data_IF_956114716432
#
_entry.id   IF_956114716432
#
_cell.length_a   1.000
_cell.length_b   1.000
_cell.length_c   1.000
_cell.angle_alpha   90.00
_cell.angle_beta   90.00
_cell.angle_gamma   90.00
#
_symmetry.space_group_name_H-M   'P 1'
#
loop_
_entity.id
_entity.type
_entity.pdbx_description
1 polymer ?
#
# COMPACT_ATOMS: atom_id res chain seq x y z
N UNK A 1 15.42 -26.57 -11.73
CA UNK A 1 13.96 -26.80 -11.70
C UNK A 1 13.31 -25.82 -11.37
N UNK A 2 12.05 -25.20 -11.80
CA UNK A 2 11.37 -24.14 -11.28
C UNK A 2 10.69 -24.43 -10.20
N UNK A 3 10.40 -23.40 -9.02
CA UNK A 3 10.02 -23.45 -8.06
C UNK A 3 8.61 -24.42 -8.26
N UNK A 4 8.05 -25.04 -7.16
CA UNK A 4 6.32 -25.50 -6.86
C UNK A 4 5.64 -24.29 -7.63
N UNK A 5 5.98 -23.06 -6.86
CA UNK A 5 4.79 -21.73 -6.71
C UNK A 5 4.51 -21.85 -7.97
N UNK A 6 5.71 -21.54 -9.47
CA UNK A 6 5.65 -21.34 -10.69
C UNK A 6 5.10 -22.16 -11.30
N UNK A 7 5.35 -24.00 -11.32
CA UNK A 7 4.54 -24.65 -11.46
C UNK A 7 3.13 -24.84 -11.60
N UNK A 8 2.63 -24.86 -10.47
CA UNK A 8 1.37 -24.68 -9.83
C UNK A 8 0.82 -23.48 -10.40
N UNK A 9 1.40 -22.38 -11.37
CA UNK A 9 0.65 -20.94 -11.54
C UNK A 9 -0.60 -21.52 -12.47
N UNK A 10 -1.98 -20.96 -12.11
CA UNK A 10 -3.51 -21.24 -13.01
C UNK A 10 -3.00 -20.89 -14.83
N UNK A 11 -3.89 -21.71 -15.25
CA UNK A 11 -3.53 -21.40 -16.90
C UNK A 11 -4.77 -20.90 -17.24
N UNK A 12 -5.94 -20.56 -16.57
CA UNK A 12 -7.23 -20.10 -16.72
C UNK A 12 -7.90 -19.70 -15.45
N UNK A 13 -8.54 -18.61 -15.27
CA UNK A 13 -9.23 -17.83 -14.82
C UNK A 13 -10.15 -19.33 -13.57
N UNK A 14 -10.94 -20.00 -14.12
CA UNK A 14 -11.65 -21.24 -13.06
C UNK A 14 -10.32 -22.17 -12.56
N UNK A 15 -9.37 -22.20 -12.80
CA UNK A 15 -8.11 -22.62 -12.08
C UNK A 15 -7.45 -21.58 -10.94
N UNK A 16 -8.19 -19.96 -10.87
CA UNK A 16 -7.49 -19.52 -9.92
C UNK A 16 -8.48 -19.55 -8.99
N UNK A 17 -7.61 -19.93 -7.64
CA UNK A 17 -8.33 -19.96 -6.25
C UNK A 17 -8.52 -18.84 -4.96
N UNK A 18 -9.22 -18.39 -4.80
CA UNK A 18 -9.89 -17.40 -4.28
C UNK A 18 -10.10 -16.17 -5.42
N UNK A 19 -10.24 -14.86 -4.66
CA UNK A 19 -10.78 -13.62 -5.12
C UNK A 19 -12.32 -13.89 -5.95
N UNK A 20 -13.15 -14.50 -5.08
CA UNK A 20 -14.21 -14.32 -6.02
C UNK A 20 -15.31 -13.59 -6.04
N UNK A 21 -14.77 -12.22 -5.44
CA UNK A 21 -15.80 -11.07 -5.30
C UNK A 21 -15.14 -10.26 -6.85
N UNK A 22 -14.14 -10.69 -6.96
CA UNK A 22 -13.44 -10.10 -8.38
C UNK A 22 -13.33 -10.68 -9.62
N UNK A 23 -12.89 -12.00 -9.28
CA UNK A 23 -12.99 -12.65 -10.52
C UNK A 23 -13.70 -14.17 -10.46
N UNK A 24 -14.73 -14.20 -9.21
CA UNK A 24 -15.65 -15.42 -9.76
C UNK A 24 -16.90 -15.27 -10.71
N UNK A 25 -17.57 -16.19 -10.44
CA UNK A 25 -18.50 -16.71 -12.14
C UNK A 25 -19.10 -15.25 -12.10
N UNK A 26 -19.88 -14.37 -10.96
CA UNK A 26 -20.81 -13.17 -11.39
C UNK A 26 -19.78 -11.97 -10.99
N UNK A 27 -18.95 -11.87 -10.81
CA UNK A 27 -17.68 -10.86 -10.27
C UNK A 27 -17.97 -9.90 -11.74
N UNK A 28 -17.71 -8.42 -11.33
CA UNK A 28 -17.72 -7.30 -12.48
C UNK A 28 -15.96 -7.92 -13.58
N UNK A 29 -15.34 -7.92 -12.89
CA UNK A 29 -13.54 -7.77 -13.99
C UNK A 29 -14.71 -9.49 -15.04
N UNK A 30 -15.18 -10.49 -14.42
CA UNK A 30 -15.48 -11.69 -15.16
C UNK A 30 -16.34 -11.12 -15.69
N UNK A 31 -17.10 -11.02 -16.03
CA UNK A 31 -18.33 -10.45 -16.56
C UNK A 31 -17.95 -9.52 -17.84
N UNK A 32 -16.78 -8.75 -17.32
CA UNK A 32 -16.09 -7.57 -17.96
C UNK A 32 -15.20 -8.17 -19.09
N UNK A 33 -14.10 -9.65 -18.57
CA UNK A 33 -13.80 -10.18 -19.58
C UNK A 33 -14.62 -11.19 -20.53
N UNK A 34 -15.38 -11.81 -20.55
CA UNK A 34 -16.55 -11.74 -20.71
C UNK A 34 -16.97 -11.98 -21.97
N UNK A 35 -16.76 -10.39 -21.67
CA UNK A 35 -17.36 -9.31 -22.77
C UNK A 35 -16.51 -9.37 -23.54
N UNK A 36 -15.34 -9.73 -23.58
CA UNK A 36 -14.41 -9.18 -24.70
C UNK A 36 -13.20 -7.80 -24.25
N UNK A 37 -13.68 -7.01 -23.04
CA UNK A 37 -13.17 -5.65 -22.68
C UNK A 37 -12.40 -5.89 -21.30
N UNK A 38 -11.32 -5.49 -20.91
CA UNK A 38 -10.49 -4.84 -20.13
C UNK A 38 -10.76 -3.92 -19.65
N UNK A 39 -11.04 -2.83 -18.53
CA UNK A 39 -10.53 -1.73 -18.32
C UNK A 39 -9.32 -1.63 -17.77
N UNK A 40 -8.76 -0.11 -17.60
CA UNK A 40 -7.46 0.34 -17.09
C UNK A 40 -7.61 -0.07 -15.05
N UNK A 41 -6.76 -0.71 -14.53
CA UNK A 41 -7.44 -1.41 -13.53
C UNK A 41 -5.97 -1.25 -12.39
N UNK A 42 -6.16 -1.45 -11.17
CA UNK A 42 -5.22 -1.25 -10.55
C UNK A 42 -5.77 -2.61 -9.48
N UNK A 43 -4.74 -3.79 -9.44
CA UNK A 43 -4.60 -4.22 -8.73
C UNK A 43 -4.35 -4.53 -7.00
N UNK A 44 -5.14 -4.29 -6.30
CA UNK A 44 -4.36 -3.91 -4.57
C UNK A 44 -4.77 -4.86 -3.60
N UNK A 45 -3.61 -5.51 -3.18
CA UNK A 45 -3.49 -6.44 -1.59
C UNK A 45 -2.70 -7.04 -1.63
N UNK A 46 -2.65 -7.90 -0.38
CA UNK A 46 -0.87 -8.12 0.71
C UNK A 46 -0.28 -8.93 -0.87
N UNK A 47 1.15 -9.41 -0.52
CA UNK A 47 1.79 -10.22 -1.62
C UNK A 47 1.37 -11.40 -1.35
N UNK A 48 1.92 -12.01 -2.31
CA UNK A 48 1.55 -13.95 -2.56
C UNK A 48 -0.28 -13.86 -3.25
N UNK A 49 -1.45 -13.19 -2.97
CA UNK A 49 -2.28 -12.80 -3.68
C UNK A 49 -2.87 -13.49 -5.04
N UNK A 50 -1.98 -13.55 -5.45
CA UNK A 50 -2.25 -13.97 -7.05
C UNK A 50 -1.96 -12.74 -7.97
N UNK A 51 -1.60 -11.08 -7.62
CA UNK A 51 -1.97 -9.85 -8.86
C UNK A 51 -1.45 -10.57 -9.90
N UNK A 52 -0.24 -10.51 -9.87
CA UNK A 52 0.85 -11.34 -11.37
C UNK A 52 0.33 -11.95 -12.29
N UNK A 53 -0.01 -12.98 -11.04
CA UNK A 53 -0.72 -14.11 -11.99
C UNK A 53 -2.39 -14.05 -12.83
N UNK A 54 -2.99 -13.00 -11.47
CA UNK A 54 -4.36 -12.51 -12.54
C UNK A 54 -3.99 -11.52 -13.65
N UNK A 55 -2.88 -10.51 -13.93
CA UNK A 55 -2.93 -9.85 -14.60
C UNK A 55 -2.49 -10.63 -16.10
N UNK A 56 -1.48 -11.82 -15.94
CA UNK A 56 -0.89 -13.04 -16.82
C UNK A 56 -2.56 -13.43 -17.47
N UNK A 57 -3.50 -14.12 -16.43
CA UNK A 57 -4.65 -15.05 -17.05
C UNK A 57 -5.18 -14.00 -17.76
N UNK A 58 -5.49 -12.55 -17.47
CA UNK A 58 -6.52 -11.64 -17.86
C UNK A 58 -5.61 -11.93 -19.44
N UNK A 59 -4.38 -11.23 -19.48
CA UNK A 59 -3.95 -11.05 -20.59
C UNK A 59 -4.42 -12.25 -21.51
N UNK A 60 -3.88 -13.67 -21.64
CA UNK A 60 -4.21 -14.78 -21.83
C UNK A 60 -6.03 -15.01 -22.23
N UNK A 61 -6.99 -15.00 -21.27
CA UNK A 61 -8.28 -14.73 -21.53
C UNK A 61 -8.37 -14.18 -22.87
N UNK A 62 -8.09 -12.72 -22.66
CA UNK A 62 -8.58 -12.06 -23.85
C UNK A 62 -7.20 -11.90 -25.27
N UNK A 63 -6.60 -12.63 -25.12
CA UNK A 63 -5.73 -13.10 -26.47
C UNK A 63 -5.21 -11.84 -26.38
N UNK A 64 -4.82 -10.84 -25.98
CA UNK A 64 -3.81 -9.67 -25.87
C UNK A 64 -2.50 -10.32 -25.85
N UNK A 65 -1.45 -9.21 -26.59
CA UNK A 65 0.04 -9.20 -25.80
C UNK A 65 0.00 -8.43 -24.48
N UNK A 66 0.47 -8.92 -23.65
CA UNK A 66 1.09 -8.22 -22.29
C UNK A 66 2.86 -7.67 -22.70
N UNK A 67 2.62 -6.60 -22.04
CA UNK A 67 4.17 -6.23 -22.16
C UNK A 67 4.08 -5.76 -19.99
N UNK A 68 5.33 -6.67 -19.74
CA UNK A 68 5.07 -6.64 -18.56
C UNK A 68 6.75 -5.74 -17.84
N UNK A 69 6.31 -4.62 -17.03
CA UNK A 69 7.33 -3.67 -16.08
C UNK A 69 7.44 -4.25 -14.70
N UNK A 70 8.77 -4.05 -14.27
CA UNK A 70 8.78 -4.13 -12.34
C UNK A 70 9.82 -2.90 -12.07
N UNK A 71 8.48 -2.00 -11.77
CA UNK A 71 8.67 -0.69 -10.96
C UNK A 71 10.06 -0.54 -9.91
N UNK A 72 10.16 -1.99 -9.29
CA UNK A 72 11.65 -1.29 -9.08
C UNK A 72 13.31 -2.20 -9.81
N UNK A 73 12.93 -2.38 -11.19
CA UNK A 73 13.96 -2.33 -11.79
C UNK A 73 13.75 -1.33 -13.20
N UNK A 74 13.03 -1.07 -13.71
CA UNK A 74 12.73 -0.06 -14.89
C UNK A 74 12.77 1.19 -14.47
N UNK A 75 13.42 1.76 -15.11
CA UNK A 75 13.62 3.39 -15.22
C UNK A 75 12.34 4.00 -16.07
N UNK A 76 12.62 5.06 -16.16
CA UNK A 76 11.58 6.19 -17.39
C UNK A 76 12.23 5.50 -18.89
N UNK A 77 13.29 5.14 -19.25
CA UNK A 77 13.78 5.05 -20.32
C UNK A 77 12.84 4.06 -21.27
N UNK A 78 13.12 2.89 -19.91
CA UNK A 78 12.43 1.46 -20.21
C UNK A 78 10.88 1.66 -20.62
N UNK A 79 10.28 2.37 -19.44
CA UNK A 79 8.56 2.34 -19.72
C UNK A 79 8.45 3.32 -21.15
N UNK A 80 9.44 4.41 -21.82
CA UNK A 80 9.39 5.01 -22.92
C UNK A 80 9.67 3.94 -23.95
N UNK A 81 10.45 3.29 -24.01
CA UNK A 81 10.63 2.10 -24.96
C UNK A 81 9.61 1.10 -25.07
N UNK A 82 8.80 0.73 -23.88
CA UNK A 82 7.99 -0.45 -23.94
C UNK A 82 6.43 0.11 -24.63
N UNK A 83 6.16 1.58 -24.32
CA UNK A 83 5.05 2.40 -24.61
C UNK A 83 4.73 2.73 -26.05
N UNK A 84 6.35 2.94 -26.56
CA UNK A 84 6.67 2.97 -28.57
C UNK A 84 6.63 1.68 -29.03
N UNK A 85 6.76 0.71 -28.12
CA UNK A 85 6.89 -0.51 -28.50
C UNK A 85 5.09 -0.66 -28.84
N UNK A 86 4.77 -0.65 -27.84
CA UNK A 86 3.57 -1.13 -27.97
C UNK A 86 2.57 -0.11 -29.10
N UNK A 87 2.99 1.11 -29.10
CA UNK A 87 2.02 2.10 -30.17
C UNK A 87 2.26 1.42 -31.74
N UNK A 88 3.87 0.82 -31.69
CA UNK A 88 3.96 0.29 -33.01
C UNK A 88 3.26 -0.94 -33.23
N UNK A 89 3.15 -1.76 -32.01
CA UNK A 89 2.16 -3.36 -32.41
C UNK A 89 0.43 -3.01 -32.88
N UNK A 90 0.66 -2.22 -31.55
CA UNK A 90 -1.25 -1.34 -31.93
C UNK A 90 -1.55 -1.59 -33.49
N UNK A 91 -0.52 -1.29 -34.01
CA UNK A 91 -0.97 -0.59 -35.63
C UNK A 91 -1.80 -2.15 -36.18
N UNK A 92 -1.12 -3.64 -35.59
CA UNK A 92 -1.47 -4.50 -36.29
C UNK A 92 -2.35 -5.49 -34.98
N UNK A 93 -2.74 -5.24 -34.30
CA UNK A 93 -3.57 -5.84 -33.38
C UNK A 93 -4.93 -5.41 -33.74
N UNK A 94 -6.11 -6.03 -33.22
CA UNK A 94 -7.52 -5.91 -32.70
C UNK A 94 -7.79 -4.92 -31.68
N UNK A 95 -7.16 -4.89 -30.89
CA UNK A 95 -7.26 -4.42 -29.27
C UNK A 95 -5.93 -3.91 -28.87
N UNK A 96 -6.08 -2.83 -27.80
CA UNK A 96 -4.64 -2.21 -27.19
C UNK A 96 -3.87 -3.70 -26.21
N UNK A 97 -2.73 -3.20 -26.68
CA UNK A 97 -2.35 -4.59 -25.40
C UNK A 97 -2.18 -4.33 -24.21
N UNK A 98 -1.62 -5.10 -23.44
CA UNK A 98 -2.14 -4.66 -21.88
C UNK A 98 -0.17 -4.40 -21.53
N UNK A 99 -0.33 -3.27 -20.72
CA UNK A 99 0.71 -3.15 -19.59
C UNK A 99 0.51 -3.17 -18.24
N UNK A 100 1.39 -4.77 -17.98
CA UNK A 100 1.26 -4.83 -16.82
C UNK A 100 2.83 -3.80 -15.99
N UNK A 101 2.26 -3.24 -14.80
CA UNK A 101 2.76 -2.46 -13.85
C UNK A 101 2.99 -3.18 -12.44
N UNK A 102 4.27 -4.34 -12.04
CA UNK A 102 4.21 -4.59 -11.11
C UNK A 102 5.09 -3.75 -9.58
N UNK A 103 4.28 -3.62 -8.61
CA UNK A 103 4.87 -2.65 -7.42
C UNK A 103 4.72 -0.83 -7.70
N UNK A 104 4.05 -0.74 -8.96
CA UNK A 104 3.50 0.29 -9.26
C UNK A 104 3.61 1.78 -8.56
N UNK A 105 3.40 1.35 -6.68
CA UNK A 105 3.72 2.32 -6.05
C UNK A 105 4.98 3.22 -6.24
N UNK A 106 6.27 2.21 -6.57
CA UNK A 106 7.93 2.25 -6.54
C UNK A 106 7.68 3.55 -7.71
N UNK A 107 7.03 3.76 -8.92
CA UNK A 107 7.37 4.60 -9.53
C UNK A 107 6.89 5.66 -9.15
N UNK A 108 8.21 6.62 -9.21
CA UNK A 108 7.88 8.62 -9.14
C UNK A 108 6.85 8.79 -10.11
N UNK A 109 6.38 9.74 -9.54
CA UNK A 109 5.05 10.70 -10.02
C UNK A 109 5.33 11.05 -11.48
N UNK A 110 6.50 11.22 -12.06
CA UNK A 110 7.16 11.65 -13.64
C UNK A 110 7.11 10.47 -14.21
N UNK A 111 7.50 9.37 -13.55
CA UNK A 111 7.03 7.90 -14.47
C UNK A 111 5.64 7.26 -14.62
N UNK A 112 4.61 7.61 -13.33
CA UNK A 112 3.64 7.74 -14.05
C UNK A 112 2.60 8.48 -14.57
N UNK A 113 2.93 9.79 -14.48
CA UNK A 113 2.65 10.91 -15.50
C UNK A 113 3.08 10.32 -17.05
N UNK A 114 4.02 9.45 -17.23
CA UNK A 114 4.18 9.52 -18.84
C UNK A 114 3.65 8.18 -18.82
N UNK A 115 2.79 7.31 -18.05
CA UNK A 115 1.82 6.60 -18.36
C UNK A 115 0.62 6.71 -18.73
N UNK A 116 -0.17 8.05 -18.50
CA UNK A 116 -1.15 8.66 -18.20
C UNK A 116 -1.91 9.03 -19.73
N UNK A 117 -0.71 9.84 -20.69
CA UNK A 117 -1.16 9.59 -22.33
C UNK A 117 -1.20 9.05 -22.63
N UNK A 118 -0.83 7.65 -22.67
CA UNK A 118 -0.77 6.49 -23.38
C UNK A 118 -2.00 5.67 -22.74
N UNK A 119 -2.58 5.78 -21.34
CA UNK A 119 -3.69 4.79 -21.58
C UNK A 119 -4.96 6.34 -21.80
N UNK A 120 -5.02 6.88 -21.74
CA UNK A 120 -5.95 8.32 -22.32
C UNK A 120 -6.30 7.46 -24.01
N UNK A 121 -5.07 7.78 -24.12
CA UNK A 121 -5.48 7.70 -25.63
C UNK A 121 -5.41 6.05 -25.98
N UNK A 122 -5.68 5.39 -25.14
CA UNK A 122 -6.41 4.13 -25.33
C UNK A 122 -4.50 3.21 -25.87
N UNK A 123 -3.50 3.71 -25.46
CA UNK A 123 -2.56 3.04 -26.74
C UNK A 123 -2.20 1.97 -26.12
N UNK A 124 -2.08 1.93 -24.30
CA UNK A 124 -2.37 0.44 -23.61
C UNK A 124 -3.54 0.23 -22.89
N UNK A 125 -3.91 -0.78 -22.41
CA UNK A 125 -4.69 -0.53 -21.10
C UNK A 125 -3.68 -1.45 -19.96
N UNK A 126 -3.88 -0.19 -19.48
CA UNK A 126 -3.15 -0.76 -17.76
C UNK A 126 -3.82 -1.66 -16.91
N UNK A 127 -2.87 -2.53 -15.84
CA UNK A 127 -2.91 -2.97 -14.98
C UNK A 127 -1.97 -3.31 -14.24
N UNK A 128 -2.12 -2.28 -13.25
CA UNK A 128 -1.12 -1.99 -12.32
C UNK A 128 -1.11 -2.95 -10.88
N UNK A 129 -0.29 -3.61 -10.70
CA UNK A 129 -0.25 -4.48 -9.09
C UNK A 129 0.64 -3.54 -7.73
N UNK A 130 0.41 -3.39 -6.53
CA UNK A 130 1.05 -3.05 -5.71
C UNK A 130 0.02 -3.55 -4.24
N UNK A 131 0.91 -3.70 -3.62
CA UNK A 131 0.48 -4.05 -2.05
C UNK A 131 0.16 -2.81 -0.93
N UNK A 132 0.64 -1.66 -1.42
CA UNK A 132 0.33 -0.33 -0.76
C UNK A 132 -1.33 0.31 -0.88
N UNK A 133 -1.54 1.21 -0.10
CA UNK A 133 -2.62 2.00 -0.80
C UNK A 133 -2.74 2.64 -2.04
N UNK A 134 -3.25 2.30 -2.88
CA UNK A 134 -3.46 3.32 -4.44
C UNK A 134 -3.56 4.92 -4.13
N UNK A 135 -4.73 5.14 -3.09
CA UNK A 135 -5.08 6.38 -2.99
C UNK A 135 -3.81 7.49 -2.48
N UNK A 136 -2.76 6.82 -1.73
CA UNK A 136 -1.70 7.64 -1.51
C UNK A 136 -0.63 7.38 -2.57
N UNK A 137 -0.09 6.35 -3.39
CA UNK A 137 0.79 5.90 -3.41
C UNK A 137 0.73 6.22 -5.29
N UNK A 138 -0.44 6.14 -5.84
CA UNK A 138 -0.73 6.45 -7.48
C UNK A 138 -1.41 8.00 -7.87
N UNK A 139 -0.91 8.83 -8.27
CA UNK A 139 -1.24 9.68 -9.15
C UNK A 139 -2.73 9.97 -9.21
N UNK A 140 -3.35 11.11 -8.59
CA UNK A 140 -4.83 11.06 -8.99
C UNK A 140 -5.48 11.34 -10.14
N UNK A 141 -4.67 11.41 -10.99
CA UNK A 141 -4.89 11.51 -12.82
C UNK A 141 -4.96 10.37 -13.21
N UNK A 142 -4.15 9.40 -12.53
CA UNK A 142 -3.85 8.02 -13.04
C UNK A 142 -5.25 6.73 -12.59
N UNK A 143 -5.40 7.12 -11.28
CA UNK A 143 -6.93 6.75 -10.61
C UNK A 143 -7.72 6.86 -10.95
N UNK A 144 -7.95 8.16 -11.09
CA UNK A 144 -9.70 8.67 -12.14
C UNK A 144 -9.62 7.66 -12.99
N UNK A 145 -8.47 7.09 -13.89
CA UNK A 145 -9.04 6.37 -15.52
C UNK A 145 -8.43 5.02 -15.15
N UNK A 146 -8.68 4.96 -13.73
CA UNK A 146 -8.50 3.15 -13.51
C UNK A 146 -9.64 2.65 -12.45
N UNK A 147 -10.23 1.49 -12.82
CA UNK A 147 -10.83 0.79 -11.37
C UNK A 147 -9.74 -0.03 -10.51
N UNK A 148 -10.08 0.43 -9.35
CA UNK A 148 -9.44 -0.58 -7.98
C UNK A 148 -10.01 -1.78 -8.06
N UNK A 149 -9.65 -2.70 -7.39
CA UNK A 149 -9.77 -3.88 -7.65
C UNK A 149 -8.85 -4.36 -6.08
N UNK A 150 -9.96 -4.71 -5.28
CA UNK A 150 -9.19 -5.19 -3.89
C UNK A 150 -9.04 -6.87 -3.47
N UNK A 151 -7.96 -6.98 -3.78
CA UNK A 151 -7.49 -8.75 -3.59
C UNK A 151 -7.27 -8.59 -2.14
N UNK A 152 -8.26 -10.03 -1.35
CA UNK A 152 -7.75 -10.16 0.23
C UNK A 152 -6.92 -11.10 0.11
N UNK A 153 -6.25 -11.66 1.38
CA UNK A 153 -5.48 -12.60 1.74
C UNK A 153 -6.62 -13.85 1.74
N UNK A 154 -5.66 -14.64 0.94
CA UNK A 154 -5.90 -16.14 0.82
C UNK A 154 -6.53 -16.95 2.39
N UNK A 155 -7.96 -17.26 2.91
CA UNK A 155 -8.29 -18.29 3.70
C UNK A 155 -7.83 -19.28 3.55
N UNK A 156 -7.58 -19.99 4.65
CA UNK A 156 -7.58 -21.46 5.21
C UNK A 156 -8.21 -22.52 4.35
N UNK A 157 -9.27 -22.39 3.66
CA UNK A 157 -9.42 -23.16 2.45
C UNK A 157 -8.93 -22.75 1.24
N UNK A 158 -8.88 -21.72 1.22
CA UNK A 158 -8.23 -21.44 -0.18
C UNK A 158 -7.01 -22.26 -0.50
N UNK A 159 -5.91 -21.85 0.60
CA UNK A 159 -4.89 -21.82 1.09
C UNK A 159 -4.58 -23.97 1.14
N UNK A 160 -5.82 -24.72 1.83
CA UNK A 160 -6.19 -25.95 1.81
C UNK A 160 -6.27 -26.53 -0.14
N UNK A 161 -6.90 -25.81 -0.34
CA UNK A 161 -7.54 -26.21 -1.64
C UNK A 161 -6.09 -26.13 -2.52
N UNK A 162 -4.82 -24.93 -2.69
CA UNK A 162 -3.85 -25.21 -3.25
C UNK A 162 -2.65 -26.38 -2.74
N UNK A 163 -2.89 -26.59 -1.40
CA UNK A 163 -1.71 -27.49 -1.45
C UNK A 163 -2.65 -28.85 -1.94
N UNK A 164 -3.53 -29.56 -2.16
CA UNK A 164 -4.36 -30.31 -2.10
C UNK A 164 -4.01 -30.31 -3.99
N UNK A 165 -4.44 -29.32 -4.97
CA UNK A 165 -3.90 -28.99 -6.30
C UNK A 165 -2.34 -29.62 -6.37
N UNK A 166 -1.76 -28.71 -5.48
CA UNK A 166 -0.15 -29.54 -5.66
C UNK A 166 0.28 -30.84 -5.46
N UNK A 167 -0.72 -31.19 -4.59
CA UNK A 167 -0.18 -32.79 -4.14
C UNK A 167 -0.71 -33.73 -5.41
N UNK A 168 -1.92 -33.31 -6.40
CA UNK A 168 -2.56 -34.13 -7.11
C UNK A 168 -2.10 -34.21 -8.63
N UNK A 169 -1.63 -32.54 -8.48
CA UNK A 169 -1.34 -32.39 -10.14
C UNK A 169 0.27 -32.24 -10.35
N UNK A 170 1.42 -32.38 -9.26
CA UNK A 170 2.77 -31.74 -9.71
C UNK A 170 3.34 -33.05 -9.87
N UNK A 171 3.99 -33.07 -10.64
CA UNK A 171 5.25 -33.85 -11.45
C UNK A 171 6.00 -34.19 -10.33
N UNK A 172 6.28 -33.98 -9.47
CA UNK A 172 7.74 -34.53 -8.82
C UNK A 172 6.65 -35.18 -7.48
N UNK A 173 5.38 -35.07 -7.68
CA UNK A 173 5.05 -35.21 -5.85
C UNK A 173 3.98 -36.49 -6.22
N UNK A 174 4.00 -36.57 -7.39
CA UNK A 174 2.83 -38.12 -8.73
C UNK A 174 3.06 -39.29 -7.65
N UNK A 175 4.39 -39.52 -7.29
CA UNK A 175 4.50 -40.93 -7.37
C UNK A 175 5.42 -40.99 -5.37
N UNK A 176 4.78 -39.94 -5.05
CA UNK A 176 4.68 -39.68 -3.04
C UNK A 176 3.58 -39.84 -2.87
N UNK A 177 3.09 -40.22 -1.45
CA UNK A 177 1.97 -40.67 -0.85
C UNK A 177 2.13 -40.02 0.68
N UNK A 178 0.95 -38.72 0.21
CA UNK A 178 1.63 -37.28 0.72
C UNK A 178 -0.16 -37.03 1.72
N UNK A 179 0.15 -37.15 3.07
CA UNK A 179 -1.30 -37.17 3.60
C UNK A 179 -1.07 -35.75 4.77
N UNK A 180 -1.81 -34.71 4.14
CA UNK A 180 -2.03 -33.47 5.08
C UNK A 180 -2.91 -33.99 6.18
N UNK A 181 -2.58 -34.04 7.51
CA UNK A 181 -3.40 -34.57 8.56
C UNK A 181 -3.28 -33.66 9.43
N UNK A 182 -2.54 -32.11 9.68
CA UNK A 182 -2.42 -31.05 9.95
C UNK A 182 -2.03 -30.04 9.13
N UNK A 183 -2.35 -28.49 9.16
CA UNK A 183 -2.23 -27.60 8.44
C UNK A 183 -2.03 -25.94 9.19
N UNK A 184 -2.28 -26.32 10.19
CA UNK A 184 -2.32 -24.87 10.67
C UNK A 184 -0.76 -24.04 10.92
N UNK A 185 -0.07 -25.22 10.98
CA UNK A 185 1.54 -24.40 11.28
C UNK A 185 1.96 -23.72 9.50
N UNK A 186 1.37 -25.00 8.77
CA UNK A 186 1.86 -24.01 7.52
C UNK A 186 1.21 -22.79 7.22
N UNK A 187 0.03 -22.76 7.42
CA UNK A 187 -0.93 -21.42 7.08
C UNK A 187 0.03 -20.64 8.08
N UNK A 188 0.06 -20.56 9.32
CA UNK A 188 0.77 -19.76 9.89
C UNK A 188 1.84 -19.32 9.42
N UNK A 189 2.78 -19.77 9.02
CA UNK A 189 3.98 -19.62 8.48
C UNK A 189 4.00 -18.83 6.91
N UNK A 190 2.86 -19.05 6.38
CA UNK A 190 2.41 -18.19 4.99
C UNK A 190 2.03 -17.49 5.01
N UNK A 191 1.14 -16.71 6.21
CA UNK A 191 0.21 -15.66 6.71
C UNK A 191 -0.38 -15.68 5.35
N UNK A 192 -1.04 -16.45 4.76
CA UNK A 192 -1.86 -15.87 3.65
C UNK A 192 -1.44 -15.88 2.50
N UNK A 193 -0.18 -15.93 2.08
CA UNK A 193 0.85 -16.06 0.71
C UNK A 193 0.61 -17.12 0.36
N UNK A 194 0.43 -17.06 -0.81
CA UNK A 194 0.23 -18.32 -1.59
C UNK A 194 1.63 -18.91 -2.01
N UNK A 195 2.32 -18.02 -2.52
CA UNK A 195 3.27 -18.31 -3.48
C UNK A 195 4.82 -18.89 -1.89
N UNK A 196 4.51 -18.06 -0.50
CA UNK A 196 5.43 -18.46 0.48
C UNK A 196 4.50 -19.99 0.52
N UNK A 197 3.23 -20.25 0.57
CA UNK A 197 3.33 -21.77 1.31
C UNK A 197 3.94 -22.90 0.19
N UNK A 198 3.48 -22.55 -1.16
CA UNK A 198 3.97 -23.40 -1.81
C UNK A 198 5.53 -23.64 -2.03
N UNK A 199 6.09 -23.16 -1.91
CA UNK A 199 7.68 -22.58 -1.27
C UNK A 199 8.15 -23.61 -0.15
N UNK A 200 7.08 -23.59 0.95
CA UNK A 200 7.57 -23.99 2.37
C UNK A 200 7.25 -25.57 2.05
N UNK A 201 5.95 -25.45 1.33
CA UNK A 201 5.55 -27.37 1.35
C UNK A 201 6.18 -28.02 0.56
N UNK A 202 6.68 -27.18 -0.79
CA UNK A 202 8.05 -28.13 -1.52
C UNK A 202 9.11 -28.13 -0.50
N UNK A 203 10.17 -27.58 0.06
CA UNK A 203 11.09 -27.59 1.10
C UNK A 203 10.71 -28.86 2.16
N UNK A 204 10.07 -28.49 2.74
CA UNK A 204 9.21 -29.97 3.75
C UNK A 204 9.31 -31.12 3.17
N UNK A 205 8.42 -31.09 1.84
CA UNK A 205 8.79 -32.17 0.93
C UNK A 205 10.28 -32.75 0.21
N UNK A 206 10.56 -31.82 0.01
CA UNK A 206 12.34 -32.06 -0.91
C UNK A 206 12.95 -32.55 0.54
N UNK A 207 13.11 -31.92 1.41
CA UNK A 207 13.87 -32.13 2.64
C UNK A 207 13.72 -34.05 3.51
N UNK A 208 12.20 -34.07 3.45
CA UNK A 208 12.26 -35.65 3.89
C UNK A 208 12.29 -36.87 3.11
N UNK A 209 12.39 -36.43 2.00
CA UNK A 209 13.57 -37.29 1.21
C UNK A 209 12.69 -39.02 1.46
N UNK A 210 11.38 -39.38 1.70
CA UNK A 210 10.68 -40.21 1.51
C UNK A 210 9.54 -40.47 0.66
N UNK A 211 9.06 -41.84 0.52
CA UNK A 211 7.70 -42.18 -0.78
C UNK A 211 6.22 -41.91 0.17
N UNK A 212 6.68 -41.67 1.10
CA UNK A 212 5.60 -41.61 2.29
C UNK A 212 5.40 -40.10 3.30
N UNK A 213 4.49 -39.50 3.27
CA UNK A 213 4.95 -38.29 4.09
C UNK A 213 3.59 -37.92 4.98
N UNK A 214 3.39 -37.88 6.29
CA UNK A 214 2.88 -37.21 6.86
C UNK A 214 2.80 -35.90 7.62
N UNK A 215 2.05 -34.79 7.10
CA UNK A 215 2.04 -33.57 7.50
C UNK A 215 1.79 -33.25 8.60
N UNK A 216 2.30 -32.93 9.57
CA UNK A 216 2.08 -33.00 10.96
C UNK A 216 2.54 -31.34 11.31
N UNK A 217 1.84 -30.28 12.13
CA UNK A 217 2.42 -29.33 12.80
C UNK A 217 3.53 -29.11 13.52
N UNK A 218 3.66 -30.48 13.97
CA UNK A 218 5.31 -30.83 14.48
C UNK A 218 6.32 -30.89 13.84
N UNK A 219 6.20 -31.47 12.90
CA UNK A 219 6.94 -32.21 11.87
C UNK A 219 7.20 -30.61 10.68
N UNK A 220 6.11 -29.88 10.44
CA UNK A 220 6.39 -28.28 10.12
C UNK A 220 6.77 -27.64 10.85
N UNK A 221 6.73 -27.74 12.50
CA UNK A 221 7.85 -26.64 13.40
C UNK A 221 8.99 -26.83 13.60
N UNK A 222 9.35 -27.96 13.62
CA UNK A 222 10.38 -28.99 13.39
C UNK A 222 11.97 -28.19 12.39
N UNK A 223 11.27 -28.80 11.16
CA UNK A 223 11.78 -28.62 10.06
C UNK A 223 11.92 -26.84 9.55
N UNK A 224 10.84 -26.22 9.74
CA UNK A 224 10.84 -24.77 9.23
C UNK A 224 11.36 -23.88 10.50
N UNK A 225 11.49 -24.16 11.47
CA UNK A 225 12.00 -23.44 12.66
C UNK A 225 13.95 -23.66 12.28
N UNK A 226 14.17 -24.53 12.20
CA UNK A 226 15.83 -25.03 11.68
C UNK A 226 16.20 -24.09 10.58
N UNK A 227 14.92 -23.80 9.63
CA UNK A 227 15.35 -23.00 8.58
C UNK A 227 15.19 -21.46 8.66
N UNK A 228 14.01 -21.69 9.89
CA UNK A 228 13.73 -19.61 10.00
C UNK A 228 14.33 -18.79 10.47
N UNK A 229 15.91 -19.44 10.73
CA UNK A 229 17.00 -18.85 11.60
C UNK A 229 17.46 -18.27 10.21
N UNK A 230 17.53 -18.44 9.31
CA UNK A 230 17.72 -18.44 7.58
C UNK A 230 16.80 -17.53 6.64
N UNK A 231 15.74 -17.66 7.35
CA UNK A 231 14.56 -17.02 6.52
C UNK A 231 13.98 -16.08 7.17
N UNK A 232 13.91 -15.83 8.02
CA UNK A 232 13.80 -14.61 9.47
C UNK A 232 14.19 -13.37 8.51
N UNK A 233 14.89 -13.15 7.59
CA UNK A 233 15.58 -11.86 7.23
C UNK A 233 14.23 -11.51 6.01
N UNK A 234 13.68 -12.38 5.97
CA UNK A 234 12.00 -11.91 4.63
C UNK A 234 10.41 -12.15 4.93
N UNK A 235 10.65 -12.66 6.07
CA UNK A 235 9.21 -12.66 6.68
C UNK A 235 8.29 -12.20 7.89
N UNK A 236 8.94 -10.86 8.25
CA UNK A 236 8.20 -9.89 8.86
C UNK A 236 7.73 -8.98 7.80
N UNK A 237 7.12 -7.79 8.76
CA UNK A 237 7.17 -6.40 8.10
C UNK A 237 8.11 -5.31 8.04
N UNK A 238 8.23 -5.23 6.90
CA UNK A 238 9.29 -4.26 6.50
C UNK A 238 9.94 -3.16 8.12
N UNK A 239 11.61 -2.89 7.97
CA UNK A 239 11.64 -2.16 9.43
C UNK A 239 11.43 -0.70 8.92
N UNK A 240 10.93 -0.83 7.85
CA UNK A 240 10.37 1.11 7.37
C UNK A 240 8.95 0.78 7.62
N UNK A 241 7.89 -0.60 7.36
CA UNK A 241 6.63 0.00 7.72
C UNK A 241 6.20 -0.22 8.89
N UNK A 242 6.89 -0.74 9.92
CA UNK A 242 7.34 -0.79 11.50
C UNK A 242 7.18 0.52 11.94
N UNK A 243 8.70 1.26 11.58
CA UNK A 243 8.83 2.48 11.85
C UNK A 243 7.72 3.68 11.35
N UNK A 244 7.23 3.41 10.21
CA UNK A 244 6.07 4.53 9.77
C UNK A 244 4.72 4.51 10.61
N UNK A 245 4.38 3.24 11.07
CA UNK A 245 3.62 2.76 12.04
C UNK A 245 3.75 3.52 13.57
N UNK A 246 5.07 3.41 13.84
CA UNK A 246 5.07 3.94 15.22
C UNK A 246 5.55 5.70 14.66
N UNK A 247 5.39 6.14 13.85
CA UNK A 247 5.39 7.67 13.09
C UNK A 247 3.71 7.90 13.78
N UNK A 248 3.04 7.46 13.23
CA UNK A 248 1.51 7.43 13.18
C UNK A 248 0.99 7.29 14.29
N UNK A 249 1.33 6.00 15.66
CA UNK A 249 0.85 6.13 16.47
C UNK A 249 1.22 7.05 17.53
N UNK A 250 2.58 7.92 16.95
CA UNK A 250 3.37 8.91 18.05
C UNK A 250 2.48 10.46 17.56
N UNK A 251 1.75 10.64 16.43
CA UNK A 251 1.13 11.70 16.47
C UNK A 251 -0.34 11.81 16.11
N UNK A 252 -0.90 10.30 15.83
CA UNK A 252 -2.48 10.14 16.56
C UNK A 252 -2.64 10.18 17.90
N UNK A 253 -2.12 9.20 18.65
CA UNK A 253 -2.52 8.62 19.83
C UNK A 253 -1.65 9.74 21.03
N UNK A 254 -0.59 9.40 20.54
CA UNK A 254 -0.13 10.14 22.18
C UNK A 254 0.25 11.64 21.74
N UNK A 255 0.28 12.17 20.35
CA UNK A 255 0.16 13.65 20.43
C UNK A 255 0.51 15.17 21.45
N UNK A 256 -0.07 15.61 21.62
CA UNK A 256 0.22 16.67 22.44
C UNK A 256 0.59 16.35 23.82
N UNK A 257 -0.02 15.13 24.32
CA UNK A 257 0.34 14.87 25.70
C UNK A 257 1.92 14.60 25.85
N UNK A 258 2.21 14.21 24.93
CA UNK A 258 4.14 13.84 25.08
C UNK A 258 4.77 14.31 23.74
N UNK A 259 4.95 15.61 23.67
CA UNK A 259 5.41 16.47 21.98
C UNK A 259 6.85 14.93 21.52
N UNK A 260 7.51 14.66 22.61
CA UNK A 260 8.99 14.10 22.05
C UNK A 260 8.72 12.56 21.88
N UNK A 261 7.16 12.49 22.06
CA UNK A 261 7.11 11.13 21.24
C UNK A 261 7.28 10.96 19.61
N UNK A 262 6.92 12.11 19.24
CA UNK A 262 6.89 11.94 17.58
C UNK A 262 8.72 12.58 16.65
N UNK A 263 9.19 13.02 18.06
CA UNK A 263 11.11 13.31 17.83
C UNK A 263 11.86 11.88 17.64
N UNK A 264 11.13 11.43 18.65
CA UNK A 264 11.85 9.59 18.81
C UNK A 264 11.32 8.49 18.19
N UNK A 265 10.08 8.65 17.76
CA UNK A 265 9.50 8.10 16.46
C UNK A 265 10.34 7.84 15.47
N UNK A 266 10.76 9.45 15.17
CA UNK A 266 11.49 9.84 13.74
C UNK A 266 12.84 9.35 13.86
N UNK A 267 13.57 9.69 15.10
CA UNK A 267 14.95 9.06 15.01
C UNK A 267 14.51 7.34 14.87
N UNK A 268 14.23 6.90 15.37
CA UNK A 268 14.08 5.63 15.51
C UNK A 268 14.29 5.47 13.96
N UNK A 269 13.06 5.66 13.27
CA UNK A 269 12.86 5.41 11.70
C UNK A 269 14.29 5.49 10.64
N UNK A 270 14.52 6.84 11.21
CA UNK A 270 15.86 6.94 10.53
C UNK A 270 17.13 6.11 10.70
N UNK A 271 17.42 6.07 12.41
CA UNK A 271 18.16 4.75 12.53
C UNK A 271 17.76 3.57 11.97
N UNK A 272 16.81 3.07 12.29
CA UNK A 272 16.32 1.68 11.61
C UNK A 272 16.86 0.92 9.93
N UNK A 273 16.65 2.62 9.65
CA UNK A 273 16.93 2.51 8.03
C UNK A 273 18.61 2.31 7.43
N UNK A 274 19.10 2.64 8.46
CA UNK A 274 20.83 3.33 8.42
C UNK A 274 21.24 1.57 9.15
N UNK A 275 20.58 0.86 10.13
CA UNK A 275 21.77 0.46 10.86
C UNK A 275 21.21 -1.37 10.01
N UNK A 276 20.26 -1.19 10.23
CA UNK A 276 19.69 -2.40 9.48
C UNK A 276 19.18 -3.72 11.00
N UNK A 277 18.59 -5.10 10.12
CA UNK A 277 18.57 -6.12 11.08
C UNK A 277 20.07 -6.76 11.07
N UNK A 278 20.13 -7.49 12.59
CA UNK A 278 19.59 -7.71 13.72
C UNK A 278 19.50 -6.43 14.58
N UNK A 279 20.42 -5.96 14.49
CA UNK A 279 20.96 -4.20 15.48
C UNK A 279 19.30 -3.85 15.80
N UNK A 280 18.59 -3.06 14.87
CA UNK A 280 16.99 -2.23 14.34
C UNK A 280 16.25 -2.79 15.97
N UNK A 281 16.31 -4.14 16.19
CA UNK A 281 15.02 -4.58 17.25
C UNK A 281 15.93 -3.79 18.62
N UNK A 282 16.86 -3.33 18.95
CA UNK A 282 17.10 -2.76 19.90
C UNK A 282 16.75 -1.32 20.08
N UNK A 283 16.66 -0.51 19.38
CA UNK A 283 15.89 0.58 18.55
C UNK A 283 14.39 0.87 18.91
N UNK A 284 13.99 -0.15 18.18
CA UNK A 284 12.45 -0.70 18.08
C UNK A 284 12.06 -0.73 19.38
N UNK A 285 12.80 -1.88 20.25
CA UNK A 285 12.10 -2.04 21.77
C UNK A 285 11.91 -0.57 22.08
N UNK A 286 13.49 -0.04 22.42
CA UNK A 286 13.26 1.52 22.96
C UNK A 286 12.50 2.09 22.85
N UNK A 287 11.77 2.02 21.76
CA UNK A 287 10.89 3.24 21.08
C UNK A 287 9.69 2.78 21.09
N UNK A 288 8.74 1.40 21.21
CA UNK A 288 8.31 0.95 21.47
C UNK A 288 7.60 0.64 22.87
N UNK A 289 8.67 1.10 23.51
CA UNK A 289 8.41 1.04 25.06
C UNK A 289 8.41 2.25 25.76
N UNK A 290 9.05 3.66 25.17
CA UNK A 290 8.73 4.68 25.27
C UNK A 290 7.22 4.93 24.69
N UNK A 291 7.18 4.61 23.36
CA UNK A 291 5.40 5.17 23.23
C UNK A 291 4.31 4.75 23.94
N UNK A 292 4.16 3.17 24.31
CA UNK A 292 3.74 2.54 25.28
C UNK A 292 3.13 2.49 26.36
N UNK A 293 3.99 3.42 27.12
CA UNK A 293 4.25 4.16 28.40
C UNK A 293 3.82 5.67 28.10
N UNK A 294 3.86 6.15 26.93
CA UNK A 294 3.19 7.29 27.50
C UNK A 294 1.58 7.97 27.27
N UNK A 295 1.95 9.36 28.07
CA UNK A 295 0.22 9.49 27.92
C UNK A 295 -0.45 9.90 26.41
N UNK A 296 -1.81 10.30 26.21
CA UNK A 296 -2.61 9.50 25.09
C UNK A 296 -3.21 11.24 25.30
N UNK A 297 -3.13 11.70 23.57
CA UNK A 297 -3.96 12.73 23.46
C UNK A 297 -4.54 12.77 21.58
N UNK A 298 -5.83 12.60 21.64
CA UNK A 298 -5.65 12.69 19.99
C UNK A 298 -6.49 13.88 19.80
N UNK A 299 -6.14 15.04 20.41
CA UNK A 299 -7.13 16.54 20.17
C UNK A 299 -6.08 17.13 19.04
N UNK A 300 -5.25 16.93 18.58
CA UNK A 300 -4.78 17.34 17.25
C UNK A 300 -5.41 16.71 15.83
N UNK A 301 -5.48 15.13 15.86
CA UNK A 301 -6.12 14.30 14.97
C UNK A 301 -7.60 14.69 15.10
N UNK A 302 -8.50 14.84 16.07
CA UNK A 302 -9.47 15.33 16.05
C UNK A 302 -9.74 16.69 15.73
N UNK A 303 -8.87 17.74 15.69
CA UNK A 303 -9.03 19.08 15.47
C UNK A 303 -8.54 18.69 14.13
N UNK A 304 -7.37 18.00 13.35
CA UNK A 304 -7.75 18.21 11.45
C UNK A 304 -8.99 17.69 11.07
N UNK A 305 -9.40 16.49 11.43
CA UNK A 305 -10.55 15.96 11.01
C UNK A 305 -11.62 16.68 10.92
N UNK A 306 -12.11 17.46 11.97
CA UNK A 306 -12.85 18.81 12.19
C UNK A 306 -12.76 20.15 10.96
N UNK A 307 -11.45 20.09 10.92
CA UNK A 307 -10.89 21.21 9.73
C UNK A 307 -11.33 20.52 9.02
N UNK A 308 -10.81 19.51 7.91
CA UNK A 308 -11.61 18.96 6.85
C UNK A 308 -12.71 18.64 6.68
N UNK A 309 -13.60 18.52 7.93
CA UNK A 309 -14.85 18.32 7.72
C UNK A 309 -16.04 19.75 7.52
N UNK A 310 -15.52 20.83 7.64
CA UNK A 310 -15.55 21.80 8.17
C UNK A 310 -15.29 22.58 5.86
N UNK A 311 -13.83 22.06 5.60
CA UNK A 311 -14.15 22.60 4.28
C UNK A 311 -14.56 21.55 3.22
N UNK A 312 -14.93 20.31 3.31
CA UNK A 312 -15.87 19.66 2.61
C UNK A 312 -17.08 19.82 2.93
N UNK A 313 -17.61 20.73 3.81
CA UNK A 313 -19.15 21.48 3.88
C UNK A 313 -18.85 22.88 3.16
N UNK A 314 -17.98 23.63 3.16
CA UNK A 314 -18.07 25.15 2.99
C UNK A 314 -17.43 25.07 1.79
N UNK A 315 -16.73 24.50 0.82
CA UNK A 315 -15.70 24.49 0.06
C UNK A 315 -14.28 25.34 0.04
N UNK A 316 -14.09 26.28 -1.19
CA UNK A 316 -12.77 26.59 -0.27
C UNK A 316 -13.07 28.72 -0.13
N UNK A 317 -12.96 28.44 1.35
CA UNK A 317 -13.29 30.04 1.40
C UNK A 317 -11.83 30.92 1.27
N UNK A 318 -12.16 31.95 0.69
CA UNK A 318 -11.27 33.39 0.10
C UNK A 318 -10.46 33.55 1.54
N UNK A 319 -9.23 33.62 1.82
CA UNK A 319 -8.23 33.95 2.82
C UNK A 319 -8.91 35.80 2.43
N UNK A 320 -8.56 35.83 3.96
CA UNK A 320 -8.93 37.76 4.22
C UNK A 320 -8.00 38.80 3.88
N UNK A 321 -8.46 39.52 3.15
CA UNK A 321 -7.58 40.50 2.43
C UNK A 321 -6.28 41.04 2.96
N UNK A 322 -6.54 41.23 4.25
CA UNK A 322 -5.36 41.89 5.13
C UNK A 322 -4.26 40.94 5.57
N UNK A 323 -4.79 39.15 5.06
CA UNK A 323 -3.51 38.30 5.24
C UNK A 323 -3.20 38.05 4.09
N UNK A 324 -3.56 38.75 2.89
CA UNK A 324 -2.80 38.57 1.53
C UNK A 324 -1.22 39.09 1.06
N UNK A 325 -0.53 38.71 0.68
CA UNK A 325 0.43 39.33 -0.02
C UNK A 325 0.07 40.42 -1.35
N UNK A 326 0.65 41.57 -1.09
CA UNK A 326 0.30 42.80 -2.30
C UNK A 326 2.03 43.18 -2.74
N UNK A 327 2.36 42.01 -3.38
CA UNK A 327 3.50 42.35 -3.83
C UNK A 327 3.39 43.57 -5.09
N UNK A 328 2.14 43.95 -5.81
CA UNK A 328 2.15 44.80 -7.21
C UNK A 328 1.22 46.24 -6.86
N UNK A 329 1.51 46.96 -7.44
CA UNK A 329 0.47 48.20 -7.27
C UNK A 329 -1.15 47.81 -7.17
N UNK A 330 -1.50 46.95 -8.02
CA UNK A 330 -2.62 46.49 -8.47
C UNK A 330 -3.15 45.52 -7.37
N UNK A 331 -2.55 44.84 -6.58
CA UNK A 331 -2.56 44.16 -5.30
C UNK A 331 -3.07 44.97 -4.48
N UNK A 332 -2.27 46.28 -4.51
CA UNK A 332 -2.63 46.80 -3.23
C UNK A 332 -3.55 47.72 -3.19
N UNK A 333 -4.41 48.36 -4.74
CA UNK A 333 -5.31 48.99 -5.18
C UNK A 333 -6.40 48.07 -4.49
N UNK A 334 -6.92 46.56 -5.00
CA UNK A 334 -7.39 45.42 -4.16
C UNK A 334 -7.36 45.77 -2.35
N UNK A 335 -6.62 46.65 -1.78
CA UNK A 335 -6.64 46.34 -0.66
C UNK A 335 -6.16 44.92 0.08
N UNK A 336 -5.25 44.22 -0.65
CA UNK A 336 -4.47 42.96 -0.32
C UNK A 336 -3.54 43.82 0.67
N UNK A 337 -3.26 43.19 1.94
CA UNK A 337 -2.25 43.55 2.65
C UNK A 337 -2.45 44.69 4.01
N UNK A 338 -4.02 45.41 3.30
CA UNK A 338 -4.44 46.26 4.06
C UNK A 338 -4.45 46.11 5.73
N UNK A 339 -4.41 47.32 5.98
CA UNK A 339 -4.67 46.74 7.83
C UNK A 339 -4.22 45.86 8.64
N UNK A 340 -2.88 44.79 8.01
CA UNK A 340 -2.41 43.71 8.44
C UNK A 340 -1.69 44.24 9.64
N UNK A 341 -1.96 43.84 11.15
CA UNK A 341 -1.42 43.89 12.46
C UNK A 341 0.04 43.21 12.55
N UNK A 342 1.20 43.97 12.22
CA UNK A 342 2.48 42.90 12.43
C UNK A 342 2.56 42.27 13.90
N UNK A 343 2.61 41.65 14.53
CA UNK A 343 2.59 40.75 15.66
C UNK A 343 3.56 41.45 16.73
N UNK A 344 5.39 41.06 16.11
CA UNK A 344 6.30 41.66 16.30
C UNK A 344 6.06 43.05 17.04
N UNK A 345 5.28 44.01 16.30
CA UNK A 345 4.99 45.26 16.38
C UNK A 345 4.60 45.54 18.05
N UNK A 346 4.11 44.91 18.91
CA UNK A 346 3.16 44.90 20.01
C UNK A 346 3.69 43.96 21.20
N UNK A 347 3.09 44.80 22.18
CA UNK A 347 4.07 43.58 23.47
C UNK A 347 3.67 42.38 23.66
N UNK A 348 4.72 41.92 24.36
CA UNK A 348 4.30 40.06 24.13
C UNK A 348 4.43 39.46 22.78
N UNK A 349 4.48 40.24 21.74
CA UNK A 349 4.24 39.57 19.85
C UNK A 349 3.45 39.37 19.72
N UNK A 350 2.01 39.51 20.57
CA UNK A 350 0.97 39.34 20.35
C UNK A 350 -0.13 40.23 19.79
N UNK A 351 -0.89 40.09 19.13
CA UNK A 351 -2.27 41.23 18.57
C UNK A 351 -3.42 40.23 18.58
N UNK A 352 -4.60 40.95 18.40
CA UNK A 352 -5.69 40.38 18.21
C UNK A 352 -6.04 40.77 16.67
N UNK A 353 -5.94 39.66 16.29
CA UNK A 353 -6.21 39.95 14.32
C UNK A 353 -7.27 38.69 14.30
N UNK A 354 -7.79 38.91 12.76
CA UNK A 354 -9.03 37.95 12.28
C UNK A 354 -8.00 37.25 11.44
N UNK A 355 -7.84 36.03 11.79
CA UNK A 355 -7.22 34.79 11.14
C UNK A 355 -8.46 34.11 9.93
N UNK A 356 -9.57 34.00 9.93
CA UNK A 356 -10.53 33.66 9.52
C UNK A 356 -11.12 34.19 8.46
N UNK A 357 -12.16 33.49 7.74
CA UNK A 357 -12.94 34.48 6.71
C UNK A 357 -14.22 34.59 7.54
N UNK A 358 -14.49 35.74 7.10
CA UNK A 358 -15.62 36.28 7.50
C UNK A 358 -17.22 34.99 7.16
N UNK A 359 -17.53 34.62 8.58
CA UNK A 359 -18.90 33.06 8.47
C UNK A 359 -19.76 33.72 9.65
N UNK A 360 -20.81 33.27 9.64
CA UNK A 360 -21.56 33.82 10.40
C UNK A 360 -21.60 32.93 11.86
N UNK A 361 -20.56 31.56 11.93
CA UNK A 361 -19.97 31.01 13.26
C UNK A 361 -18.45 30.62 12.87
N UNK A 362 -17.57 30.93 13.81
CA UNK A 362 -16.36 31.02 13.92
C UNK A 362 -16.18 29.46 14.26
N UNK A 363 -15.91 28.63 13.57
CA UNK A 363 -15.26 26.92 13.88
C UNK A 363 -14.20 26.69 15.31
N UNK A 364 -14.31 26.21 15.93
CA UNK A 364 -13.54 25.85 16.68
C UNK A 364 -13.04 24.57 16.35
N UNK A 365 -11.69 24.36 15.53
CA UNK A 365 -11.18 23.08 15.76
C UNK A 365 -10.49 22.20 16.72
N UNK A 366 -9.60 23.11 17.19
CA UNK A 366 -9.01 22.33 18.34
C UNK A 366 -9.58 22.69 19.87
N UNK A 367 -9.73 21.63 20.48
CA UNK A 367 -9.90 21.23 21.82
C UNK A 367 -8.89 20.52 23.07
N UNK A 368 -7.98 21.51 23.48
CA UNK A 368 -7.13 20.67 24.43
C UNK A 368 -7.68 19.34 25.13
N UNK A 369 -7.24 18.53 25.30
CA UNK A 369 -7.52 17.30 26.00
C UNK A 369 -6.86 18.08 27.81
N UNK A 370 -6.96 17.49 28.97
CA UNK A 370 -6.48 17.43 29.93
C UNK A 370 -4.95 16.89 29.99
N UNK A 371 -4.55 16.12 29.27
CA UNK A 371 -3.08 15.28 28.75
C UNK A 371 -2.25 16.34 28.29
N UNK A 372 -2.76 17.63 27.46
CA UNK A 372 -2.23 18.03 26.42
C UNK A 372 -1.16 18.98 26.99
N UNK A 373 0.29 18.93 27.24
CA UNK A 373 1.66 19.56 27.45
C UNK A 373 1.86 21.16 26.35
N UNK A 374 1.16 21.34 26.65
CA UNK A 374 0.66 22.75 26.02
C UNK A 374 1.22 23.66 26.93
N UNK A 375 2.41 24.77 26.57
CA UNK A 375 2.70 25.62 27.41
C UNK A 375 1.76 26.76 27.25
N UNK A 376 0.81 27.09 28.32
CA UNK A 376 -0.24 27.90 27.77
C UNK A 376 0.18 29.32 28.91
N UNK A 377 1.02 29.87 27.95
CA UNK A 377 1.62 31.24 28.01
C UNK A 377 0.95 31.81 27.29
N UNK A 378 -0.51 31.83 26.59
CA UNK A 378 -1.16 32.75 25.79
C UNK A 378 -2.45 32.87 26.34
N UNK A 379 -2.68 34.15 26.75
CA UNK A 379 -4.20 34.34 27.14
C UNK A 379 -5.08 33.61 26.41
N UNK A 380 -6.12 32.76 27.27
CA UNK A 380 -7.40 32.63 26.84
C UNK A 380 -8.09 33.32 26.85
N UNK A 381 -8.89 33.88 25.30
CA UNK A 381 -9.85 35.09 25.57
C UNK A 381 -10.35 34.80 23.85
#
# INVERSE_FOLDING_TARGET
>A
MQPLAERMRPTTLDEYIGQEKVVGPNAPLRKAIEAGHLPSCILWGPPGVGKTTLATLLAGALKRTMYSLSAVQSGVKEVRETLELAKKNRMFEAQSPILFIDEIHRFSKSQQDSLLNAVEKGIVTLVGATTENPSFEVISALLSRCQVYVLESLSNEHLNQMLQKAISSDVLFKDKKITLTETDALFHFSGGDGRKLLNLFELLITTEGGNELEVTNALVTERLQKNLAQYDKTGGESLEFIGRRLLILASEDIGLANPNALLLAQSCFDSIRVIGNPESRIILSQTVIYLATSPKSNSAYNAINKAMAYVEQTGDLPVPLHLRNAPTRMMKDLNYGADYKYPHDFPGNWVEQNYFPEVPSRPIFYKPSEQDKINRGTPSK
#
